data_IF_102931133119
#
_entry.id   IF_102931133119
#
_cell.length_a   1.000
_cell.length_b   1.000
_cell.length_c   1.000
_cell.angle_alpha   90.00
_cell.angle_beta   90.00
_cell.angle_gamma   90.00
#
_symmetry.space_group_name_H-M   'P 1'
#
loop_
_entity.id
_entity.type
_entity.pdbx_description
1 polymer ?
#
# COMPACT_ATOMS: atom_id res chain seq x y z
N UNK A 1 -5.74 -3.37 17.62
CA UNK A 1 -6.77 -4.90 18.21
C UNK A 1 -7.53 -5.44 16.67
N UNK A 2 -8.33 -4.55 15.91
CA UNK A 2 -8.46 -5.51 14.49
C UNK A 2 -7.49 -6.29 13.65
N UNK A 3 -6.44 -6.04 13.40
CA UNK A 3 -5.75 -6.41 12.61
C UNK A 3 -4.16 -7.50 13.64
N UNK A 4 -4.55 -7.15 14.83
CA UNK A 4 -3.44 -7.83 15.37
C UNK A 4 -1.62 -7.26 15.61
N UNK A 5 -1.71 -5.79 15.09
CA UNK A 5 -0.35 -5.30 14.90
C UNK A 5 -0.10 -4.13 15.87
N UNK A 6 0.55 -4.54 16.98
CA UNK A 6 1.21 -3.49 18.04
C UNK A 6 1.96 -2.23 16.99
N UNK A 7 1.68 -1.40 17.63
CA UNK A 7 2.30 0.04 16.88
C UNK A 7 2.86 0.90 18.31
N UNK A 8 3.69 1.72 18.45
CA UNK A 8 3.50 2.86 19.46
C UNK A 8 2.43 3.87 18.75
N UNK A 9 1.40 4.50 19.18
CA UNK A 9 0.92 5.39 18.67
C UNK A 9 1.87 7.18 18.47
N UNK A 10 2.76 6.66 19.72
CA UNK A 10 3.52 8.41 19.61
C UNK A 10 4.72 8.70 18.41
N UNK A 11 4.87 7.46 17.94
CA UNK A 11 6.12 7.55 16.68
C UNK A 11 5.72 6.91 15.36
N UNK A 12 4.64 5.68 15.43
CA UNK A 12 4.68 5.04 14.70
C UNK A 12 3.28 4.96 14.29
N UNK A 13 2.76 5.84 14.19
CA UNK A 13 1.09 6.38 13.74
C UNK A 13 0.94 7.98 13.33
N UNK A 14 0.74 8.14 11.97
CA UNK A 14 0.42 9.67 11.70
C UNK A 14 -0.81 9.91 11.31
N UNK A 15 -1.51 10.64 11.82
CA UNK A 15 -3.03 11.05 11.63
C UNK A 15 -3.13 11.64 10.51
N UNK A 16 -4.10 11.89 9.35
CA UNK A 16 -3.67 12.29 8.59
C UNK A 16 -5.67 12.92 8.10
N UNK A 17 -5.67 13.95 7.60
CA UNK A 17 -6.86 14.31 6.49
C UNK A 17 -7.21 13.57 5.48
N UNK A 18 -7.71 12.45 5.95
CA UNK A 18 -7.74 11.43 4.83
C UNK A 18 -6.74 10.91 4.03
N UNK A 19 -6.68 9.06 3.74
CA UNK A 19 -5.34 8.74 3.28
C UNK A 19 -5.00 9.13 1.93
N UNK A 20 -5.69 10.03 0.96
CA UNK A 20 -5.27 10.29 0.07
C UNK A 20 -4.23 11.31 0.51
N UNK A 21 -3.88 12.08 1.37
CA UNK A 21 -2.82 12.78 2.28
C UNK A 21 -1.65 11.78 1.91
N UNK A 22 -1.92 11.36 3.05
CA UNK A 22 -0.73 10.08 3.15
C UNK A 22 -0.09 9.74 1.59
N UNK A 23 -1.28 9.23 0.48
CA UNK A 23 -0.66 8.76 -0.59
C UNK A 23 0.01 10.03 -1.23
N UNK A 24 -0.08 11.22 -0.66
CA UNK A 24 0.75 12.51 -1.39
C UNK A 24 2.27 12.38 -0.61
N UNK A 25 2.01 12.35 0.60
CA UNK A 25 3.20 12.76 1.45
C UNK A 25 3.94 11.54 1.22
N UNK A 26 3.75 10.45 1.21
CA UNK A 26 4.41 9.15 0.62
C UNK A 26 5.51 9.34 -0.28
N UNK A 27 4.79 9.48 -1.33
CA UNK A 27 4.66 9.76 -2.73
C UNK A 27 6.55 11.19 -2.53
N UNK A 28 5.93 11.98 -1.77
CA UNK A 28 6.98 13.35 -1.87
C UNK A 28 8.31 12.51 -0.69
N UNK A 29 7.72 12.30 -0.05
CA UNK A 29 8.93 11.30 1.33
C UNK A 29 9.90 10.22 0.45
N UNK A 30 9.73 9.64 -0.53
CA UNK A 30 10.11 8.05 -0.99
C UNK A 30 10.63 8.26 -2.41
N UNK A 31 10.24 9.31 -3.33
CA UNK A 31 10.00 9.35 -4.37
C UNK A 31 11.07 11.32 -5.19
N UNK A 32 11.73 10.92 -6.25
CA UNK A 32 12.48 11.47 -7.01
C UNK A 32 12.17 11.75 -8.07
N UNK A 33 12.36 13.09 -8.92
CA UNK A 33 12.43 12.69 -10.68
C UNK A 33 12.95 11.97 -11.06
N UNK A 34 12.59 11.08 -11.92
CA UNK A 34 13.53 9.57 -12.90
C UNK A 34 13.43 8.78 -11.76
N UNK A 35 12.98 8.72 -10.67
CA UNK A 35 12.76 7.34 -10.23
C UNK A 35 11.36 6.61 -11.04
N UNK A 36 10.70 5.30 -10.08
CA UNK A 36 9.69 4.35 -10.56
C UNK A 36 9.12 3.93 -9.19
N UNK A 37 7.77 3.68 -9.82
CA UNK A 37 6.85 3.87 -8.95
C UNK A 37 6.15 2.61 -9.37
N UNK A 38 5.68 0.99 -8.44
CA UNK A 38 4.95 0.33 -9.44
C UNK A 38 3.86 0.65 -9.21
N UNK A 39 2.41 0.34 -9.74
CA UNK A 39 0.81 0.40 -9.64
C UNK A 39 0.37 -0.24 -10.14
N UNK A 40 -0.54 -0.55 -9.39
CA UNK A 40 -1.30 -2.04 -9.90
C UNK A 40 -2.63 -1.88 -10.93
N UNK A 41 -2.35 -2.83 -11.47
CA UNK A 41 -3.09 -2.47 -13.18
C UNK A 41 -4.30 -3.71 -13.05
N UNK A 42 -5.88 -3.60 -12.79
CA UNK A 42 -6.43 -2.33 -12.83
C UNK A 42 -6.11 -2.05 -11.43
N UNK A 43 -6.17 -0.18 -11.10
CA UNK A 43 -5.55 0.53 -9.71
C UNK A 43 -6.39 1.66 -9.52
N UNK A 44 -5.96 2.05 -8.32
CA UNK A 44 -6.57 3.41 -7.90
C UNK A 44 -5.73 4.51 -8.34
N UNK A 45 -6.55 5.75 -9.49
CA UNK A 45 -5.67 6.37 -10.72
C UNK A 45 -4.35 7.17 -9.83
N UNK A 46 -4.85 7.75 -8.06
CA UNK A 46 -3.89 8.87 -7.95
C UNK A 46 -2.70 7.91 -7.76
N UNK A 47 -2.48 6.83 -7.38
CA UNK A 47 -0.98 6.17 -7.74
C UNK A 47 -0.04 6.87 -8.61
N UNK A 48 -1.20 6.86 -10.17
CA UNK A 48 -0.24 6.82 -11.28
C UNK A 48 0.06 8.52 -11.22
N UNK A 49 -1.02 8.92 -11.26
CA UNK A 49 -0.89 11.00 -10.86
C UNK A 49 -0.31 11.46 -10.16
N UNK A 50 0.48 10.97 -9.07
CA UNK A 50 1.00 11.67 -8.57
C UNK A 50 2.46 11.31 -8.55
N UNK A 51 2.64 9.94 -8.52
CA UNK A 51 3.95 9.52 -9.58
C UNK A 51 4.47 10.80 -10.46
N UNK A 52 3.48 11.14 -11.16
CA UNK A 52 3.91 11.61 -13.09
C UNK A 52 3.68 13.13 -12.33
N UNK A 53 3.11 13.41 -11.71
CA UNK A 53 3.02 14.87 -11.10
C UNK A 53 4.14 15.27 -10.22
N UNK A 54 5.37 14.45 -9.72
CA UNK A 54 6.71 14.27 -9.11
C UNK A 54 7.67 14.10 -10.02
N UNK A 55 7.62 13.78 -11.43
CA UNK A 55 8.38 13.59 -12.30
C UNK A 55 8.72 12.18 -11.98
N UNK A 56 8.35 11.49 -11.34
CA UNK A 56 8.56 9.96 -11.62
C UNK A 56 7.86 9.29 -12.58
N UNK A 57 8.34 7.66 -12.79
CA UNK A 57 7.62 6.75 -14.00
C UNK A 57 6.74 5.78 -12.86
N UNK A 58 5.63 6.09 -13.38
CA UNK A 58 4.47 5.25 -13.05
C UNK A 58 5.08 3.81 -14.17
N UNK A 59 5.00 2.40 -13.31
CA UNK A 59 5.54 1.29 -13.81
C UNK A 59 4.21 0.53 -13.47
N UNK A 60 3.59 0.03 -14.32
CA UNK A 60 1.93 -0.90 -14.04
C UNK A 60 2.59 -2.28 -13.63
N UNK A 61 2.02 -3.28 -12.94
CA UNK A 61 2.11 -4.40 -13.00
C UNK A 61 0.50 -5.05 -12.99
N UNK A 62 0.47 -6.03 -13.40
CA UNK A 62 -0.70 -6.04 -13.91
C UNK A 62 -1.21 -7.51 -12.72
N UNK A 63 -2.75 -6.81 -12.50
CA UNK A 63 -3.96 -7.97 -11.72
C UNK A 63 -4.50 -8.32 -12.48
N UNK A 64 -4.95 -9.76 -13.03
CA UNK A 64 -5.60 -10.49 -13.69
C UNK A 64 -6.83 -11.46 -12.58
N UNK A 65 -7.85 -11.56 -13.42
CA UNK A 65 -9.28 -12.20 -12.80
C UNK A 65 -8.85 -13.84 -12.37
N UNK A 66 -7.68 -14.31 -13.28
CA UNK A 66 -7.39 -15.35 -13.38
C UNK A 66 -6.88 -15.91 -12.50
N UNK A 67 -5.61 -14.83 -11.84
CA UNK A 67 -5.00 -14.87 -10.39
C UNK A 67 -5.89 -14.57 -9.30
N UNK A 68 -7.08 -14.30 -8.98
CA UNK A 68 -7.72 -13.45 -8.03
C UNK A 68 -7.39 -11.93 -7.85
N UNK A 69 -7.24 -11.40 -8.58
CA UNK A 69 -6.66 -10.26 -8.60
C UNK A 69 -5.47 -9.79 -7.66
N UNK A 70 -4.68 -11.20 -7.75
CA UNK A 70 -3.50 -10.72 -6.85
C UNK A 70 -2.03 -10.44 -7.53
N UNK A 71 -0.68 -10.02 -7.47
CA UNK A 71 0.44 -9.68 -7.96
C UNK A 71 0.69 -10.96 -8.87
N UNK A 72 1.03 -10.68 -9.76
CA UNK A 72 1.99 -11.96 -10.68
C UNK A 72 3.57 -11.86 -10.25
N UNK A 73 3.62 -12.63 -9.17
CA UNK A 73 5.28 -12.67 -8.57
C UNK A 73 6.41 -12.63 -9.86
N UNK A 74 6.14 -13.52 -10.69
CA UNK A 74 6.67 -13.82 -11.81
C UNK A 74 6.69 -12.80 -12.48
N UNK A 75 5.97 -12.32 -12.97
CA UNK A 75 6.09 -10.81 -13.50
C UNK A 75 7.23 -9.37 -12.79
N UNK A 76 6.60 -9.50 -11.85
CA UNK A 76 7.59 -8.46 -10.95
C UNK A 76 8.98 -8.82 -10.35
N UNK A 77 9.06 -10.15 -10.28
CA UNK A 77 10.42 -10.51 -10.43
C UNK A 77 11.52 -10.71 -11.77
N UNK A 78 10.85 -10.50 -12.69
CA UNK A 78 11.50 -9.99 -14.15
C UNK A 78 11.37 -8.77 -14.29
N UNK A 79 10.76 -7.74 -13.35
CA UNK A 79 10.93 -6.40 -13.56
C UNK A 79 12.17 -5.65 -13.11
N UNK A 80 12.99 -5.06 -14.14
CA UNK A 80 13.85 -4.14 -13.33
C UNK A 80 13.67 -2.81 -12.37
N UNK A 81 13.85 -3.30 -11.44
CA UNK A 81 13.64 -2.30 -10.22
C UNK A 81 14.54 -1.63 -9.33
N UNK A 82 16.15 -1.01 -10.40
CA UNK A 82 16.93 -0.30 -9.82
C UNK A 82 17.00 0.86 -9.61
N UNK A 83 15.59 1.10 -9.71
CA UNK A 83 15.16 2.67 -10.05
C UNK A 83 13.55 3.05 -9.60
N UNK A 84 12.82 1.73 -8.86
CA UNK A 84 12.03 1.55 -8.33
C UNK A 84 12.24 2.16 -6.59
N UNK A 85 11.26 2.73 -6.31
CA UNK A 85 11.04 3.32 -4.52
C UNK A 85 9.79 2.89 -4.33
N UNK A 86 9.14 2.97 -4.61
CA UNK A 86 7.28 2.32 -4.21
C UNK A 86 6.97 1.35 -4.96
N UNK A 87 6.50 0.09 -4.75
CA UNK A 87 5.21 -0.35 -5.00
C UNK A 87 3.89 0.06 -4.07
N UNK A 88 2.93 0.51 -4.81
CA UNK A 88 1.73 0.54 -4.29
C UNK A 88 0.62 -0.96 -4.54
N UNK A 89 0.43 -1.39 -3.52
CA UNK A 89 -0.67 -2.00 -3.32
C UNK A 89 -2.15 -1.63 -2.79
N UNK A 90 -3.39 -2.26 -2.80
CA UNK A 90 -4.61 -1.29 -2.42
C UNK A 90 -5.51 -3.25 -2.32
N UNK A 91 -5.42 -3.23 -0.58
CA UNK A 91 -6.60 -4.94 -0.22
C UNK A 91 -6.78 -3.98 0.89
N UNK A 92 -8.28 -4.69 0.99
CA UNK A 92 -9.09 -4.90 0.19
C UNK A 92 -9.12 -4.26 -1.63
N UNK A 93 -9.30 -4.58 -2.51
CA UNK A 93 -8.58 -3.75 -3.73
C UNK A 93 -9.48 -3.16 -4.64
N UNK A 94 -9.39 -2.36 -4.96
CA UNK A 94 -10.50 -1.35 -5.63
C UNK A 94 -9.97 -1.31 -6.87
N UNK A 95 -10.44 -2.11 -7.95
CA UNK A 95 -12.32 -1.55 -8.07
C UNK A 95 -12.48 -2.94 -7.90
N UNK A 96 -11.51 -4.29 -8.04
CA UNK A 96 -12.06 -5.35 -7.98
C UNK A 96 -12.95 -5.79 -6.40
N UNK A 97 -12.45 -5.55 -5.54
CA UNK A 97 -12.80 -5.99 -4.34
C UNK A 97 -11.93 -7.20 -3.65
N UNK A 98 -11.16 -8.15 -4.64
CA UNK A 98 -10.29 -9.07 -4.30
C UNK A 98 -10.12 -8.56 -2.70
N UNK A 99 -9.41 -9.57 -1.80
CA UNK A 99 -8.91 -9.44 -0.59
C UNK A 99 -7.23 -9.84 -1.10
N UNK A 100 -6.51 -9.28 0.19
CA UNK A 100 -5.44 -10.62 -0.04
C UNK A 100 -5.25 -11.57 1.03
N UNK A 101 -4.26 -12.43 0.81
CA UNK A 101 -3.93 -13.43 1.44
C UNK A 101 -2.69 -13.63 2.45
N UNK A 102 -2.60 -13.90 3.43
CA UNK A 102 -1.17 -13.92 3.81
C UNK A 102 0.16 -13.88 2.98
N UNK A 103 -0.69 -14.94 2.26
CA UNK A 103 1.06 -15.54 1.24
C UNK A 103 1.20 -14.38 0.44
N UNK A 104 0.22 -13.47 -0.10
CA UNK A 104 0.29 -12.36 -0.79
C UNK A 104 1.70 -11.11 -0.31
N UNK A 105 1.02 -10.88 1.06
CA UNK A 105 1.66 -9.74 1.83
C UNK A 105 2.91 -10.36 2.01
N UNK A 106 3.17 -11.55 2.35
CA UNK A 106 4.56 -12.59 3.19
C UNK A 106 5.48 -12.32 1.30
N UNK A 107 4.80 -12.63 0.08
CA UNK A 107 5.52 -12.54 -1.04
C UNK A 107 6.11 -11.25 -1.53
N UNK A 108 5.14 -10.42 -0.92
CA UNK A 108 5.29 -8.28 -1.32
C UNK A 108 6.64 -8.50 -0.54
N UNK A 109 6.77 -8.61 0.81
CA UNK A 109 7.52 -8.25 1.73
C UNK A 109 9.27 -8.66 1.74
N UNK A 110 8.94 -9.95 1.28
CA UNK A 110 10.37 -10.54 0.18
C UNK A 110 10.67 -9.80 -0.32
N UNK A 111 10.00 -9.59 -1.52
CA UNK A 111 10.08 -8.88 -2.90
C UNK A 111 10.68 -7.33 -2.13
N UNK A 112 10.03 -6.54 -1.70
CA UNK A 112 10.58 -5.72 -0.90
C UNK A 112 11.42 -5.30 -0.58
N UNK A 113 11.80 -6.14 0.43
CA UNK A 113 13.48 -6.45 1.11
C UNK A 113 14.48 -6.82 0.42
N UNK A 114 14.28 -7.74 -0.77
CA UNK A 114 15.27 -8.23 -1.99
C UNK A 114 15.45 -7.33 -2.77
N UNK A 115 14.50 -6.19 -2.50
CA UNK A 115 14.96 -4.93 -3.62
C UNK A 115 15.29 -3.91 -3.22
N UNK A 116 14.94 -3.77 -2.18
CA UNK A 116 15.43 -2.58 -1.61
C UNK A 116 14.37 -1.30 -1.54
N UNK A 117 13.17 -1.29 -1.71
CA UNK A 117 12.02 -0.62 -2.21
C UNK A 117 11.09 -0.64 -0.68
N UNK A 118 9.94 0.37 -0.76
CA UNK A 118 9.00 0.39 0.33
C UNK A 118 7.38 -0.31 -0.47
N UNK A 119 6.99 -1.24 0.39
CA UNK A 119 5.85 -1.10 -0.05
C UNK A 119 4.73 -0.46 0.86
N UNK A 120 3.51 -0.03 0.04
CA UNK A 120 2.73 0.75 0.53
C UNK A 120 1.31 0.23 0.09
N UNK A 121 0.61 0.00 1.52
CA UNK A 121 -0.83 -1.19 1.42
C UNK A 121 -1.76 -0.04 1.50
N UNK A 122 -2.64 0.52 0.85
CA UNK A 122 -3.71 1.60 0.94
C UNK A 122 -5.09 0.76 1.63
N UNK A 123 -5.45 0.67 2.60
CA UNK A 123 -6.16 -0.37 2.95
C UNK A 123 -7.04 0.67 3.67
N UNK A 124 -8.55 1.27 3.35
CA UNK A 124 -9.81 2.01 3.25
C UNK A 124 -10.93 1.14 3.72
N UNK A 125 -10.89 -0.67 2.92
CA UNK A 125 -12.07 -1.04 2.69
C UNK A 125 -12.10 -2.46 3.56
N UNK A 126 -11.46 -3.05 4.40
CA UNK A 126 -11.17 -3.92 5.24
C UNK A 126 -12.54 -3.85 5.92
N UNK A 127 -12.97 -3.11 6.50
CA UNK A 127 -14.35 -3.65 7.33
C UNK A 127 -15.32 -2.81 6.35
N UNK A 128 -15.46 -3.15 5.13
CA UNK A 128 -16.34 -2.69 4.54
C UNK A 128 -16.89 -4.51 3.67
N UNK A 129 -18.24 -4.69 4.67
CA UNK A 129 -18.71 -5.94 4.14
C UNK A 129 -17.69 -7.52 3.96
N UNK A 130 -16.67 -7.31 4.64
CA UNK A 130 -15.86 -8.02 4.76
C UNK A 130 -15.73 -9.18 5.80
N UNK A 131 -15.89 -10.27 5.90
CA UNK A 131 -16.51 -11.73 6.76
C UNK A 131 -15.13 -12.20 7.10
N UNK A 132 -14.78 -13.14 8.55
CA UNK A 132 -13.45 -13.05 8.84
C UNK A 132 -12.43 -11.96 9.08
N UNK A 133 -11.03 -12.23 9.23
CA UNK A 133 -9.89 -12.03 9.66
C UNK A 133 -9.59 -10.80 8.68
N UNK A 134 -9.48 -9.37 9.49
CA UNK A 134 -8.90 -8.38 8.84
C UNK A 134 -7.39 -8.29 8.58
N UNK A 135 -6.81 -8.55 7.82
CA UNK A 135 -5.40 -8.41 7.51
C UNK A 135 -4.44 -7.34 7.25
N UNK A 136 -3.81 -7.01 7.87
CA UNK A 136 -2.74 -5.76 7.84
C UNK A 136 -1.73 -6.06 7.28
N UNK A 137 -0.65 -5.31 6.19
CA UNK A 137 0.68 -6.01 5.75
C UNK A 137 1.69 -6.13 7.17
N UNK A 138 1.51 -5.00 7.90
CA UNK A 138 2.18 -4.85 8.91
C UNK A 138 2.15 -5.95 10.07
N UNK A 139 0.92 -6.78 9.92
CA UNK A 139 0.98 -8.40 10.74
C UNK A 139 2.22 -9.15 9.94
N UNK A 140 3.23 -9.01 8.99
CA UNK A 140 3.50 -10.13 8.37
C UNK A 140 5.32 -9.62 8.98
N UNK A 141 6.04 -10.91 9.43
CA UNK A 141 7.17 -10.84 10.03
C UNK A 141 8.03 -9.77 9.05
N UNK A 142 8.85 -9.24 9.41
CA UNK A 142 9.71 -8.25 8.81
C UNK A 142 8.76 -6.90 8.12
N UNK A 143 7.77 -6.92 7.82
CA UNK A 143 6.84 -5.60 6.92
C UNK A 143 7.26 -4.30 7.55
N UNK A 144 7.42 -4.59 8.70
CA UNK A 144 7.38 -2.88 9.28
C UNK A 144 9.19 -2.18 9.07
N UNK A 145 10.07 -3.32 8.70
CA UNK A 145 11.36 -2.42 7.86
C UNK A 145 11.34 -2.41 6.63
N UNK A 146 9.92 -2.41 5.32
CA UNK A 146 9.50 -1.87 4.44
C UNK A 146 8.28 -1.55 4.07
N UNK A 147 7.16 -1.24 4.94
CA UNK A 147 5.84 -1.59 4.84
C UNK A 147 5.31 -0.59 5.40
N UNK A 148 4.77 0.18 4.55
CA UNK A 148 3.29 1.66 5.26
C UNK A 148 2.35 0.95 4.86
N UNK A 149 1.18 1.57 5.82
CA UNK A 149 -0.09 0.56 5.50
C UNK A 149 -0.77 2.31 5.76
N UNK A 150 -1.71 2.40 5.06
CA UNK A 150 -2.83 3.52 5.11
C UNK A 150 -4.07 3.01 5.28
N UNK A 151 -4.75 3.32 6.20
CA UNK A 151 -5.80 3.85 6.80
C UNK A 151 -6.88 4.64 6.38
N UNK A 152 -8.11 4.71 6.54
CA UNK A 152 -9.43 5.56 6.30
C UNK A 152 -10.51 5.22 6.71
N UNK A 153 -10.88 6.17 7.34
CA UNK A 153 -12.35 5.99 7.85
C UNK A 153 -13.95 6.21 6.84
N UNK A 154 -13.18 7.07 5.62
CA UNK A 154 -13.98 7.76 4.54
C UNK A 154 -14.86 6.30 4.16
N UNK A 155 -14.79 5.40 4.00
CA UNK A 155 -15.31 3.69 3.64
C UNK A 155 -15.77 3.33 4.88
N UNK A 156 -15.16 2.37 5.37
CA UNK A 156 -15.61 1.72 6.46
C UNK A 156 -16.44 2.11 7.63
N UNK A 157 -16.62 3.57 7.81
CA UNK A 157 -17.50 4.07 8.84
C UNK A 157 -18.49 5.28 8.32
N UNK A 158 -18.55 4.84 6.93
CA UNK A 158 -19.03 5.71 6.21
C UNK A 158 -19.16 7.58 6.94
N UNK A 159 -18.08 8.35 6.73
CA UNK A 159 -17.18 9.54 7.56
C UNK A 159 -16.39 9.87 6.14
N UNK A 160 -17.28 10.28 5.13
CA UNK A 160 -16.00 10.92 3.89
C UNK A 160 -15.38 12.30 4.37
N UNK A 161 -16.69 12.86 4.48
CA UNK A 161 -16.80 14.68 4.89
C UNK A 161 -16.01 14.85 6.33
N UNK A 162 -15.49 14.04 6.96
CA UNK A 162 -14.71 14.27 8.70
C UNK A 162 -13.22 14.22 8.01
N UNK A 163 -12.87 13.76 6.93
CA UNK A 163 -11.28 13.63 6.79
C UNK A 163 -10.63 13.28 7.50
N UNK A 164 -10.66 12.09 7.91
CA UNK A 164 -10.11 11.25 8.86
C UNK A 164 -9.27 9.55 8.40
N UNK A 165 -7.97 9.95 8.46
CA UNK A 165 -7.23 8.57 8.02
C UNK A 165 -6.08 8.58 8.62
N UNK A 166 -5.30 7.29 8.52
CA UNK A 166 -3.97 7.55 9.17
C UNK A 166 -2.38 6.87 8.51
N UNK A 167 -1.73 7.03 8.50
CA UNK A 167 -0.48 6.19 7.89
C UNK A 167 0.30 5.91 9.18
N UNK A 168 0.58 4.21 8.76
CA UNK A 168 0.95 3.21 10.05
C UNK A 168 2.42 2.93 9.29
N UNK A 169 3.50 2.83 9.76
CA UNK A 169 4.65 2.41 9.27
C UNK A 169 5.53 2.13 11.21
N UNK A 170 7.08 2.13 10.96
CA UNK A 170 7.86 2.00 11.70
C UNK A 170 8.17 3.36 11.75
N UNK A 171 8.95 4.13 13.09
CA UNK A 171 8.93 5.22 13.51
C UNK A 171 9.78 5.87 12.27
N UNK A 172 11.06 5.45 11.52
CA UNK A 172 11.73 6.11 10.90
C UNK A 172 10.58 6.48 9.40
N UNK A 173 9.74 5.93 9.37
CA UNK A 173 8.70 6.56 7.80
C UNK A 173 8.05 7.03 8.03
N UNK A 174 7.48 7.46 9.91
CA UNK A 174 6.33 8.48 10.44
C UNK A 174 7.20 9.80 10.54
#
# INVERSE_FOLDING_TARGET
RWFGVQLDPTCEIQPLIGSKEGILHTTLAFVDHGDQVLVPDPGYPTYTSLSRLLGAQPVPYNLRPERGWQPDFDELEAMDTSRVRLLWCNYPHMPTGARACRETYERLVDFAQRRNLVVVNDNPYSFILNEGEHLSILAIDGAKECCIELNSMSKSHNMPGWRVGMLAANAEFV
#
